data_IF_422246269036
#
_entry.id   IF_422246269036
#
_cell.length_a   1.000
_cell.length_b   1.000
_cell.length_c   1.000
_cell.angle_alpha   90.00
_cell.angle_beta   90.00
_cell.angle_gamma   90.00
#
_symmetry.space_group_name_H-M   'P 1'
#
loop_
_entity.id
_entity.type
_entity.pdbx_description
1 polymer ?
#
# COMPACT_ATOMS: atom_id res chain seq x y z
N UNK A 1 -13.71 -6.78 6.16
CA UNK A 1 -12.84 -7.84 5.37
C UNK A 1 -11.37 -7.46 6.10
N UNK A 2 -10.40 -8.38 6.00
CA UNK A 2 -9.51 -8.48 7.31
C UNK A 2 -8.32 -8.85 5.98
N UNK A 3 -7.15 -8.25 5.62
CA UNK A 3 -5.96 -8.25 4.92
C UNK A 3 -4.59 -8.39 5.79
N UNK A 4 -3.86 -9.35 5.76
CA UNK A 4 -3.01 -9.42 6.81
C UNK A 4 -1.38 -10.59 5.87
N UNK A 5 -0.45 -9.46 6.21
CA UNK A 5 0.25 -10.19 5.93
C UNK A 5 0.45 -11.80 6.08
N UNK A 6 1.45 -12.25 5.52
CA UNK A 6 0.92 -14.26 5.52
C UNK A 6 2.26 -14.92 5.03
N UNK A 7 3.05 -15.93 5.48
CA UNK A 7 3.68 -16.38 4.71
C UNK A 7 3.47 -17.65 4.74
N UNK A 8 3.29 -18.27 3.26
CA UNK A 8 2.05 -19.63 2.86
C UNK A 8 2.98 -20.57 3.40
N UNK A 9 4.32 -20.85 3.63
CA UNK A 9 5.61 -21.72 3.58
C UNK A 9 6.13 -21.71 4.67
N UNK A 10 5.74 -21.11 5.56
CA UNK A 10 6.26 -21.16 7.03
C UNK A 10 6.06 -20.25 8.75
N UNK A 11 6.66 -20.69 9.12
CA UNK A 11 5.88 -19.99 11.18
C UNK A 11 7.10 -19.13 11.21
N UNK A 12 7.94 -18.13 10.20
CA UNK A 12 8.94 -17.43 10.16
C UNK A 12 8.71 -16.38 8.75
N UNK A 13 9.13 -14.79 9.23
CA UNK A 13 8.71 -13.70 7.89
C UNK A 13 9.82 -14.03 6.90
N UNK A 14 9.13 -14.34 5.27
CA UNK A 14 9.37 -14.51 4.31
C UNK A 14 8.27 -14.60 3.62
N UNK A 15 8.71 -14.56 2.08
CA UNK A 15 7.64 -14.99 1.24
C UNK A 15 5.97 -14.36 1.12
N UNK A 16 6.56 -12.85 1.81
CA UNK A 16 4.83 -12.48 1.97
C UNK A 16 4.06 -11.90 0.92
N UNK A 17 2.91 -12.46 1.66
CA UNK A 17 1.17 -12.43 0.55
C UNK A 17 0.29 -11.34 1.78
N UNK A 18 -0.89 -10.95 1.02
CA UNK A 18 -1.54 -10.92 2.04
C UNK A 18 -2.89 -11.76 1.58
N UNK A 19 -2.88 -12.24 2.78
CA UNK A 19 -4.03 -13.08 3.21
C UNK A 19 -5.30 -12.83 3.10
N UNK A 20 -6.24 -13.31 3.17
CA UNK A 20 -7.58 -12.23 3.28
C UNK A 20 -8.50 -13.41 3.93
N UNK A 21 -9.41 -12.37 4.85
CA UNK A 21 -10.62 -13.03 5.42
C UNK A 21 -11.80 -12.18 5.57
N UNK A 22 -12.49 -12.27 5.60
CA UNK A 22 -13.66 -11.80 5.79
C UNK A 22 -14.96 -12.07 7.20
N UNK A 23 -15.63 -10.94 7.21
CA UNK A 23 -16.90 -11.11 8.54
C UNK A 23 -17.74 -10.59 8.36
N UNK A 24 -18.88 -10.51 9.03
CA UNK A 24 -20.00 -9.98 9.54
C UNK A 24 -20.13 -9.22 10.53
N UNK A 25 -19.45 -9.98 11.90
CA UNK A 25 -19.44 -8.81 13.41
C UNK A 25 -18.33 -8.87 13.44
N UNK A 26 -16.40 -8.66 12.68
CA UNK A 26 -15.60 -8.69 12.99
C UNK A 26 -15.25 -9.39 14.10
N UNK A 27 -15.78 -10.63 14.26
CA UNK A 27 -15.04 -11.83 15.56
C UNK A 27 -15.20 -13.18 14.42
N UNK A 28 -16.16 -13.54 13.87
CA UNK A 28 -16.36 -14.98 13.08
C UNK A 28 -15.49 -14.65 11.78
N UNK A 29 -14.73 -15.34 11.46
CA UNK A 29 -13.53 -15.27 10.23
C UNK A 29 -14.26 -16.16 9.42
N UNK A 30 -14.28 -15.92 7.87
CA UNK A 30 -14.10 -17.05 7.22
C UNK A 30 -12.31 -16.67 6.35
N UNK A 31 -12.13 -17.93 6.04
CA UNK A 31 -10.62 -17.64 5.39
C UNK A 31 -10.82 -17.57 3.75
N UNK A 32 -10.01 -16.77 3.32
CA UNK A 32 -10.30 -16.33 1.60
C UNK A 32 -8.93 -17.43 1.54
N UNK A 33 -8.80 -17.13 -0.68
CA UNK A 33 -7.78 -17.35 -1.17
C UNK A 33 -6.73 -15.97 -0.62
N UNK A 34 -5.16 -16.15 -0.97
CA UNK A 34 -4.53 -14.69 -0.68
C UNK A 34 -4.95 -13.81 -1.69
N UNK A 35 -4.94 -12.54 -1.65
CA UNK A 35 -5.67 -11.49 -2.68
C UNK A 35 -4.60 -10.97 -2.98
N UNK A 36 -3.44 -10.89 -2.94
CA UNK A 36 -2.26 -9.55 -3.32
C UNK A 36 -1.09 -10.46 -3.42
N UNK A 37 -0.30 -11.02 -4.36
CA UNK A 37 0.55 -11.78 -3.98
C UNK A 37 1.65 -11.69 -5.58
N UNK A 38 3.00 -12.19 -4.95
CA UNK A 38 4.40 -11.50 -6.09
C UNK A 38 3.79 -12.34 -7.62
N UNK A 39 3.43 -11.49 -8.22
CA UNK A 39 3.11 -11.84 -9.90
C UNK A 39 3.37 -10.74 -11.09
N UNK A 40 3.71 -9.50 -10.57
CA UNK A 40 4.45 -8.43 -11.88
C UNK A 40 6.00 -7.85 -11.11
N UNK A 41 6.28 -7.69 -12.22
CA UNK A 41 7.81 -6.94 -11.50
C UNK A 41 7.91 -5.88 -11.10
N UNK A 42 6.98 -5.68 -10.55
CA UNK A 42 6.99 -4.11 -9.39
C UNK A 42 6.67 -4.68 -7.92
N UNK A 43 6.23 -5.97 -7.80
CA UNK A 43 6.10 -6.71 -6.63
C UNK A 43 6.72 -8.05 -6.50
N UNK A 44 7.64 -8.51 -7.17
CA UNK A 44 8.39 -9.87 -7.88
C UNK A 44 9.08 -10.19 -6.21
N UNK A 45 9.59 -9.21 -5.72
CA UNK A 45 9.88 -9.80 -4.63
C UNK A 45 9.50 -9.81 -3.02
N UNK A 46 7.79 -9.21 -3.54
CA UNK A 46 7.15 -9.14 -2.20
C UNK A 46 5.92 -8.30 -2.35
N UNK A 47 4.69 -8.52 -1.76
CA UNK A 47 3.27 -7.64 -1.30
C UNK A 47 3.69 -7.32 0.16
N UNK A 48 4.28 -5.95 0.37
CA UNK A 48 4.44 -5.72 1.79
C UNK A 48 2.95 -4.65 1.83
N UNK A 49 2.95 -4.29 2.93
CA UNK A 49 1.62 -3.68 3.65
C UNK A 49 1.17 -2.59 3.18
N UNK A 50 0.09 -1.75 3.09
CA UNK A 50 -0.99 -0.89 2.76
C UNK A 50 -2.43 -0.90 3.26
N UNK A 51 -2.86 -0.21 2.50
CA UNK A 51 -4.30 0.53 2.99
C UNK A 51 -5.46 0.58 1.81
N UNK A 52 -6.63 0.69 2.27
CA UNK A 52 -7.62 0.01 1.15
C UNK A 52 -7.91 2.11 1.70
N UNK A 53 -8.84 2.44 0.19
CA UNK A 53 -9.18 3.46 0.58
C UNK A 53 -11.30 3.47 -0.61
N UNK A 54 -12.09 3.51 -0.12
CA UNK A 54 -13.30 3.54 -1.09
C UNK A 54 -13.35 5.06 -1.41
N UNK A 55 -13.43 4.82 -2.88
CA UNK A 55 -13.81 5.76 -3.82
C UNK A 55 -15.13 6.26 -3.84
N UNK A 56 -15.29 7.06 -4.72
CA UNK A 56 -17.33 7.45 -4.74
C UNK A 56 -17.42 6.45 -5.65
N UNK A 57 -18.56 6.03 -5.23
CA UNK A 57 -19.93 4.95 -6.02
C UNK A 57 -19.21 3.64 -5.39
N UNK A 58 -18.80 3.41 -3.82
CA UNK A 58 -18.10 2.27 -3.14
C UNK A 58 -17.28 1.29 -4.52
N UNK A 59 -16.31 2.13 -4.91
CA UNK A 59 -15.43 1.58 -5.50
C UNK A 59 -14.15 1.33 -4.48
N UNK A 60 -13.81 0.23 -4.08
CA UNK A 60 -12.98 0.24 -2.87
C UNK A 60 -11.91 -0.38 -3.88
N UNK A 61 -10.42 0.62 -3.76
CA UNK A 61 -9.23 0.41 -4.10
C UNK A 61 -7.91 0.03 -3.21
N UNK A 62 -7.10 -0.69 -3.09
CA UNK A 62 -6.06 -1.23 -1.91
C UNK A 62 -4.71 -0.32 -2.66
N UNK A 63 -3.71 0.48 -1.85
CA UNK A 63 -2.32 1.17 -2.40
C UNK A 63 -1.26 -0.20 -1.47
N UNK A 64 -0.65 -0.37 -1.92
CA UNK A 64 0.26 -1.03 -1.12
C UNK A 64 1.63 -1.35 -1.43
N UNK A 65 2.51 -1.44 -0.85
CA UNK A 65 4.21 -1.21 -1.32
C UNK A 65 4.79 -2.75 -1.99
N UNK A 66 5.11 -2.48 -3.12
CA UNK A 66 5.74 -3.80 -3.80
C UNK A 66 7.63 -3.77 -3.78
N UNK A 67 8.30 -5.32 -3.67
CA UNK A 67 9.25 -4.78 -3.68
C UNK A 67 9.91 -5.40 -4.95
N UNK A 68 10.47 -4.57 -5.91
CA UNK A 68 10.69 -4.76 -7.43
C UNK A 68 12.15 -5.70 -7.87
N UNK A 69 12.57 -5.51 -8.49
CA UNK A 69 13.35 -6.41 -8.96
C UNK A 69 15.34 -6.06 -8.78
N UNK A 70 15.11 -4.86 -8.47
CA UNK A 70 16.32 -3.98 -7.60
C UNK A 70 16.07 -4.09 -5.98
N UNK A 71 14.76 -4.33 -5.56
CA UNK A 71 15.05 -4.55 -3.93
C UNK A 71 14.06 -2.96 -3.22
N UNK A 72 14.04 -2.44 -4.33
CA UNK A 72 13.43 -0.94 -4.14
C UNK A 72 12.07 -1.01 -3.32
N UNK A 73 11.73 -0.29 -2.77
CA UNK A 73 10.01 -0.50 -2.33
C UNK A 73 9.38 0.62 -2.83
N UNK A 74 8.26 0.12 -3.56
CA UNK A 74 7.34 1.18 -4.60
C UNK A 74 6.29 1.00 -4.30
N UNK A 75 5.27 1.90 -4.81
CA UNK A 75 3.91 1.97 -4.15
C UNK A 75 2.90 1.49 -5.62
N UNK A 76 2.32 0.49 -5.57
CA UNK A 76 1.33 -0.42 -6.43
C UNK A 76 -0.06 -0.16 -5.89
N UNK A 77 -0.91 -0.17 -6.66
CA UNK A 77 -2.67 -0.16 -6.41
C UNK A 77 -3.04 -1.76 -7.32
N UNK A 78 -4.20 -1.58 -6.26
CA UNK A 78 -4.80 -2.77 -6.88
C UNK A 78 -6.54 -2.55 -6.79
N UNK A 79 -7.38 -2.99 -7.58
CA UNK A 79 -8.98 -2.64 -7.75
C UNK A 79 -9.29 -4.40 -8.29
N UNK A 80 -10.48 -4.79 -7.26
CA UNK A 80 -11.33 -5.61 -7.53
C UNK A 80 -11.29 -6.42 -8.50
N UNK A 81 -11.37 -7.27 -9.19
CA UNK A 81 -11.55 -8.15 -10.83
C UNK A 81 -13.07 -8.02 -10.53
N UNK A 82 -14.13 -8.30 -9.92
CA UNK A 82 -15.53 -8.11 -9.57
C UNK A 82 -15.98 -7.35 -8.46
N UNK A 83 -16.54 -6.44 -8.84
CA UNK A 83 -16.99 -5.57 -7.47
C UNK A 83 -18.23 -5.89 -7.21
N UNK A 84 -19.02 -6.69 -7.74
CA UNK A 84 -20.64 -7.61 -7.58
C UNK A 84 -19.79 -8.13 -6.89
N UNK A 85 -18.95 -8.79 -6.52
CA UNK A 85 -18.34 -10.26 -5.65
C UNK A 85 -18.44 -9.39 -3.88
N UNK A 86 -19.10 -9.74 -3.24
CA UNK A 86 -19.46 -9.27 -1.89
C UNK A 86 -18.33 -9.50 -1.11
N UNK A 87 -17.45 -10.61 -1.43
CA UNK A 87 -15.93 -11.27 -0.76
C UNK A 87 -14.80 -10.77 -1.10
N UNK A 88 -15.06 -9.85 -2.57
CA UNK A 88 -13.72 -9.31 -3.26
C UNK A 88 -12.51 -10.00 -3.29
N UNK A 89 -12.90 -11.27 -3.94
CA UNK A 89 -11.73 -12.65 -3.95
C UNK A 89 -10.71 -11.92 -4.63
N UNK A 90 -11.34 -11.51 -5.55
CA UNK A 90 -10.06 -11.65 -6.74
C UNK A 90 -9.87 -9.93 -7.22
N UNK A 91 -8.60 -10.02 -7.36
CA UNK A 91 -7.61 -8.54 -7.28
C UNK A 91 -7.06 -8.30 -8.47
N UNK A 92 -7.16 -7.39 -9.20
CA UNK A 92 -6.39 -6.93 -10.48
C UNK A 92 -4.81 -5.82 -10.10
N UNK A 93 -4.03 -6.50 -10.58
CA UNK A 93 -2.89 -5.49 -10.60
C UNK A 93 -2.36 -4.43 -11.74
N UNK A 94 -3.02 -3.34 -11.79
CA UNK A 94 -2.94 -3.04 -13.61
C UNK A 94 -1.01 -2.47 -13.59
N UNK A 95 -0.98 -2.51 -15.00
CA UNK A 95 0.25 -2.70 -15.86
C UNK A 95 0.89 -1.37 -15.42
N UNK A 96 0.18 -0.14 -15.48
CA UNK A 96 1.20 1.03 -15.31
C UNK A 96 1.87 1.31 -13.39
N UNK A 97 1.39 -0.21 -12.93
CA UNK A 97 2.61 0.28 -11.47
C UNK A 97 3.87 -0.10 -11.94
N UNK A 98 4.45 0.52 -10.61
CA UNK A 98 4.43 1.07 -9.64
C UNK A 98 3.60 2.82 -9.85
N UNK A 99 2.62 3.12 -9.11
CA UNK A 99 2.10 4.50 -9.15
C UNK A 99 2.71 5.53 -8.75
N UNK A 100 3.80 5.15 -7.15
CA UNK A 100 4.97 6.21 -6.88
C UNK A 100 5.84 5.15 -6.86
N UNK A 101 7.33 5.85 -6.83
CA UNK A 101 8.66 5.29 -7.13
C UNK A 101 8.99 6.46 -5.62
N UNK A 102 10.23 5.70 -5.23
CA UNK A 102 11.58 6.77 -4.71
C UNK A 102 11.83 7.24 -5.51
N UNK A 103 11.95 8.71 -5.85
CA UNK A 103 12.57 9.73 -6.21
C UNK A 103 13.47 9.91 -6.06
N UNK A 104 14.70 11.13 -6.22
CA UNK A 104 16.09 11.37 -6.02
C UNK A 104 15.71 12.07 -4.71
N UNK A 105 16.39 11.67 -3.42
CA UNK A 105 16.27 11.87 -1.96
C UNK A 105 15.82 11.37 -1.13
N UNK A 106 14.91 10.34 -1.69
CA UNK A 106 14.00 9.18 -0.90
C UNK A 106 15.09 7.98 -0.94
N UNK A 107 14.65 7.23 0.53
CA UNK A 107 15.43 6.10 0.94
C UNK A 107 14.82 5.26 -0.11
N UNK A 108 15.19 4.24 -1.23
CA UNK A 108 14.47 3.28 -1.56
C UNK A 108 14.02 1.90 -0.92
N UNK A 109 14.69 1.85 0.29
CA UNK A 109 14.45 0.59 1.45
C UNK A 109 14.14 1.19 2.58
N UNK A 110 13.49 2.61 2.33
CA UNK A 110 12.77 3.04 3.58
C UNK A 110 11.60 4.25 2.80
N UNK A 111 10.85 3.31 2.10
CA UNK A 111 9.52 3.76 1.98
C UNK A 111 8.35 3.33 1.46
N UNK A 112 7.56 2.47 2.70
CA UNK A 112 6.71 1.99 2.08
C UNK A 112 5.19 2.10 3.34
N UNK A 113 4.33 1.25 3.15
CA UNK A 113 3.11 1.80 4.07
C UNK A 113 2.40 2.72 3.81
N UNK A 114 1.45 2.47 2.20
CA UNK A 114 0.94 3.82 1.85
C UNK A 114 -0.56 3.68 2.83
N UNK A 115 -0.71 4.80 3.14
CA UNK A 115 -2.35 4.70 3.81
C UNK A 115 -3.26 4.94 3.51
N UNK A 116 -4.36 4.82 4.08
CA UNK A 116 -5.74 5.10 3.16
C UNK A 116 -5.75 6.73 2.97
N UNK A 117 -6.00 7.08 1.78
CA UNK A 117 -6.19 8.32 0.94
C UNK A 117 -7.54 8.90 1.35
N UNK A 118 -7.23 10.64 1.87
CA UNK A 118 -8.15 11.18 2.10
C UNK A 118 -8.22 12.46 1.21
N UNK A 119 -9.65 13.22 0.78
CA UNK A 119 -9.64 13.87 -0.08
C UNK A 119 -9.86 15.58 0.32
N UNK A 120 -9.09 16.28 -0.62
CA UNK A 120 -8.95 17.71 0.20
C UNK A 120 -9.81 18.62 -0.27
N UNK A 121 -10.46 19.76 0.17
CA UNK A 121 -11.02 20.75 -0.29
C UNK A 121 -10.77 21.50 -1.88
N UNK A 122 -9.38 20.78 -1.68
CA UNK A 122 -8.60 21.58 -2.83
C UNK A 122 -8.91 20.74 -4.42
N UNK A 123 -9.64 19.39 -4.04
CA UNK A 123 -9.81 18.82 -5.20
C UNK A 123 -9.01 17.61 -5.64
N UNK A 124 -8.15 17.05 -4.43
CA UNK A 124 -6.87 15.97 -4.87
C UNK A 124 -7.35 15.20 -3.29
N UNK A 125 -6.97 13.94 -3.43
CA UNK A 125 -6.76 13.12 -3.19
C UNK A 125 -5.36 13.02 -2.63
N UNK A 126 -4.74 13.13 -1.35
CA UNK A 126 -3.65 12.53 -0.70
C UNK A 126 -3.52 11.85 0.20
N UNK A 127 -2.07 10.73 0.27
CA UNK A 127 -1.18 9.87 0.63
C UNK A 127 -0.44 10.26 1.67
N UNK A 128 -0.14 9.31 2.69
CA UNK A 128 1.01 9.24 3.06
C UNK A 128 1.95 8.40 2.96
N UNK A 129 3.24 7.95 3.03
CA UNK A 129 3.94 6.80 3.08
C UNK A 129 5.07 6.87 4.32
N UNK A 130 5.77 6.38 4.78
CA UNK A 130 6.54 6.04 5.99
C UNK A 130 7.69 5.91 5.20
N UNK A 131 8.69 6.95 5.97
CA UNK A 131 10.10 7.01 5.41
C UNK A 131 10.94 7.29 6.46
N UNK A 132 11.95 7.19 6.10
CA UNK A 132 12.86 8.15 6.88
C UNK A 132 14.44 8.74 6.16
N UNK A 133 14.64 9.79 6.45
CA UNK A 133 16.45 10.26 5.79
C UNK A 133 17.46 10.67 6.80
N UNK A 134 18.35 9.58 6.99
CA UNK A 134 19.13 9.39 7.94
C UNK A 134 18.54 8.61 9.39
N UNK A 135 18.47 9.46 10.57
CA UNK A 135 18.01 9.07 11.69
C UNK A 135 16.99 9.89 12.08
N UNK A 136 16.03 10.28 10.97
CA UNK A 136 14.88 11.27 10.80
C UNK A 136 13.34 10.38 10.20
N UNK A 137 12.75 9.92 11.02
CA UNK A 137 10.79 9.46 10.73
C UNK A 137 10.53 10.39 9.88
N UNK A 138 9.91 9.94 8.76
CA UNK A 138 8.94 10.93 8.46
C UNK A 138 8.22 10.07 7.52
N UNK A 139 6.79 11.19 7.17
CA UNK A 139 5.46 10.96 6.55
C UNK A 139 5.98 11.70 5.27
N UNK A 140 6.17 10.83 3.68
CA UNK A 140 6.30 11.62 2.38
C UNK A 140 4.82 11.73 2.15
N UNK A 141 4.49 12.38 2.13
CA UNK A 141 3.13 13.46 1.43
C UNK A 141 2.80 13.44 -0.43
N UNK A 142 1.75 12.69 -0.46
CA UNK A 142 1.60 12.89 -2.11
C UNK A 142 0.14 13.29 -2.16
N UNK A 143 -0.30 13.58 -3.65
CA UNK A 143 -1.16 13.85 -3.82
C UNK A 143 -1.32 13.87 -5.67
N UNK A 144 -2.94 13.51 -5.70
CA UNK A 144 -3.28 12.80 -7.20
C UNK A 144 -5.17 13.70 -6.87
N UNK A 145 -5.26 13.98 -8.40
CA UNK A 145 -6.76 13.95 -8.58
C UNK A 145 -7.61 12.68 -9.24
N UNK A 146 -6.57 11.73 -9.77
CA UNK A 146 -7.09 10.52 -10.07
C UNK A 146 -6.86 9.02 -9.80
N UNK A 147 -6.36 9.54 -8.91
CA UNK A 147 -5.84 8.18 -7.72
C UNK A 147 -4.93 7.67 -8.32
N UNK A 148 -4.42 7.72 -9.65
CA UNK A 148 -3.48 7.13 -10.28
C UNK A 148 -1.89 7.71 -10.84
N UNK A 149 -2.05 8.90 -11.01
CA UNK A 149 -1.14 10.00 -11.24
C UNK A 149 -0.72 10.46 -9.93
N UNK A 150 0.39 10.66 -9.10
CA UNK A 150 0.94 11.01 -7.69
C UNK A 150 2.05 12.13 -7.96
N UNK A 151 1.39 13.12 -7.54
CA UNK A 151 3.21 14.44 -7.24
C UNK A 151 3.58 14.24 -5.87
N UNK A 152 4.78 14.12 -5.61
CA UNK A 152 4.74 14.23 -4.03
C UNK A 152 5.37 15.64 -4.03
N UNK A 153 4.40 16.13 -2.62
CA UNK A 153 4.85 17.32 -1.86
C UNK A 153 6.15 17.63 -1.98
N UNK A 154 6.27 19.02 -1.58
CA UNK A 154 7.66 19.48 -1.46
C UNK A 154 7.90 19.26 -0.02
N UNK A 155 7.10 19.37 0.97
CA UNK A 155 7.87 19.01 2.38
C UNK A 155 6.88 17.81 2.83
N UNK A 156 7.15 16.54 3.47
CA UNK A 156 6.83 15.83 4.48
C UNK A 156 5.26 16.37 5.18
N UNK A 157 4.25 15.46 5.44
CA UNK A 157 3.42 15.86 6.26
C UNK A 157 3.70 16.08 7.63
N UNK A 158 4.81 15.40 8.31
CA UNK A 158 5.53 15.46 9.68
C UNK A 158 7.07 14.89 9.61
N UNK A 159 8.09 14.94 10.31
CA UNK A 159 9.08 14.36 10.45
C UNK A 159 9.58 14.80 11.53
N UNK A 160 10.10 14.04 12.38
CA UNK A 160 11.00 14.15 13.51
C UNK A 160 12.02 13.30 13.95
N UNK A 161 13.36 14.24 14.18
CA UNK A 161 14.80 13.75 14.44
C UNK A 161 14.48 12.73 15.85
N UNK A 162 15.62 11.72 15.45
CA UNK A 162 16.03 10.50 16.15
C UNK A 162 14.71 9.67 16.36
N UNK A 163 14.06 9.63 15.73
CA UNK A 163 13.19 8.21 15.77
C UNK A 163 13.37 7.39 14.96
N UNK A 164 13.90 7.19 13.89
CA UNK A 164 14.50 5.94 13.46
C UNK A 164 13.18 6.29 12.15
N UNK A 165 13.22 4.91 11.85
CA UNK A 165 11.97 4.28 10.21
C UNK A 165 10.72 4.28 11.01
N UNK A 166 9.93 5.51 10.01
CA UNK A 166 8.33 5.50 10.13
C UNK A 166 7.70 4.32 9.45
N UNK A 167 7.04 3.49 10.08
CA UNK A 167 6.54 1.86 9.44
C UNK A 167 5.02 2.12 9.53
N UNK A 168 4.23 2.10 8.91
CA UNK A 168 2.35 2.12 9.10
C UNK A 168 1.99 2.98 9.65
N UNK A 169 2.21 4.71 8.85
CA UNK A 169 2.03 5.76 9.41
C UNK A 169 0.11 5.64 9.36
N UNK A 170 -0.92 6.67 9.91
CA UNK A 170 -2.07 6.61 9.45
C UNK A 170 -2.25 7.93 10.55
#
# INVERSE_FOLDING_TARGET
HLFYQYNPKGAVWGNIVWAHSVSKDMINWEALDPAIYPSKPFDINGCWSGSATVLPGNKPIILYTGIDPHNYQVQNYALPKNISDPYLREWVKPDNNPVVFPDAGVNATAFRDPTTAWWGKDGHWRIIIGGRRRNRGMTHLYRSRDFVNWVKAKHPLHSQAKTGMWECPD
#
